data_IF_377205347041
#
_entry.id   IF_377205347041
#
_cell.length_a   1.000
_cell.length_b   1.000
_cell.length_c   1.000
_cell.angle_alpha   90.00
_cell.angle_beta   90.00
_cell.angle_gamma   90.00
#
_symmetry.space_group_name_H-M   'P 1'
#
loop_
_entity.id
_entity.type
_entity.pdbx_description
1 polymer ?
#
# COMPACT_ATOMS: atom_id res chain seq x y z
N UNK A 1 -22.55 -4.57 -5.01
CA UNK A 1 -22.35 -4.40 -6.60
C UNK A 1 -21.27 -5.35 -7.50
N UNK A 2 -21.07 -5.90 -8.30
CA UNK A 2 -19.62 -6.61 -9.28
C UNK A 2 -20.04 -6.01 -10.03
N UNK A 3 -18.89 -4.96 -10.45
CA UNK A 3 -18.52 -4.18 -11.97
C UNK A 3 -18.29 -5.48 -13.01
N UNK A 4 -19.81 -5.70 -13.27
CA UNK A 4 -19.16 -6.37 -14.73
C UNK A 4 -19.74 -5.68 -15.78
N UNK A 5 -18.82 -5.53 -16.58
CA UNK A 5 -18.57 -5.11 -18.44
C UNK A 5 -17.39 -5.69 -18.35
N UNK A 6 -17.63 -6.21 -20.14
CA UNK A 6 -17.24 -7.27 -20.49
C UNK A 6 -15.97 -6.27 -21.95
N UNK A 7 -15.18 -6.97 -22.23
CA UNK A 7 -14.45 -7.12 -23.33
C UNK A 7 -14.33 -5.84 -24.63
N UNK A 8 -13.00 -5.83 -24.75
CA UNK A 8 -12.89 -5.76 -26.46
C UNK A 8 -11.46 -5.56 -27.30
N UNK A 9 -10.57 -6.43 -27.53
CA UNK A 9 -9.21 -6.35 -28.06
C UNK A 9 -8.91 -6.23 -29.47
N UNK A 10 -7.77 -6.23 -30.00
CA UNK A 10 -6.37 -6.40 -30.36
C UNK A 10 -5.20 -5.55 -30.41
N UNK A 11 -3.46 -5.56 -30.93
CA UNK A 11 -3.18 -7.09 -31.07
C UNK A 11 -2.22 -7.47 -30.19
N UNK A 12 -0.82 -8.53 -29.75
CA UNK A 12 0.05 -9.14 -29.01
C UNK A 12 1.27 -8.89 -29.80
N UNK A 13 2.42 -8.95 -28.88
CA UNK A 13 3.55 -8.93 -29.22
C UNK A 13 4.79 -9.79 -28.29
N UNK A 14 5.39 -11.12 -28.63
CA UNK A 14 6.11 -11.94 -28.36
C UNK A 14 7.01 -11.63 -27.39
N UNK A 15 7.20 -12.56 -26.17
CA UNK A 15 8.68 -12.11 -25.49
C UNK A 15 9.45 -13.40 -25.51
N UNK A 16 10.67 -12.93 -25.84
CA UNK A 16 11.94 -13.64 -26.12
C UNK A 16 12.59 -13.72 -24.87
N UNK A 17 12.90 -14.77 -24.27
CA UNK A 17 13.84 -14.81 -22.79
C UNK A 17 15.32 -14.86 -23.88
N UNK A 18 16.05 -13.42 -23.09
CA UNK A 18 17.68 -13.56 -23.15
C UNK A 18 18.59 -14.42 -22.69
N UNK A 19 19.42 -15.00 -24.08
CA UNK A 19 20.37 -16.00 -22.80
C UNK A 19 21.11 -14.76 -22.46
N UNK A 20 22.31 -15.02 -21.61
CA UNK A 20 23.47 -14.47 -20.89
C UNK A 20 24.28 -13.66 -21.85
N UNK A 21 24.45 -12.53 -21.55
CA UNK A 21 25.59 -11.96 -22.45
C UNK A 21 25.31 -11.06 -23.51
N UNK A 22 25.54 -9.60 -22.88
CA UNK A 22 25.51 -8.12 -23.58
C UNK A 22 25.84 -7.13 -22.77
N UNK A 23 26.56 -6.30 -22.59
CA UNK A 23 27.00 -4.68 -21.79
C UNK A 23 26.16 -4.02 -23.18
N UNK A 24 25.53 -3.07 -22.30
CA UNK A 24 25.18 -1.53 -23.56
C UNK A 24 25.32 -0.62 -22.83
N UNK A 25 25.74 0.68 -22.96
CA UNK A 25 26.46 1.78 -22.10
C UNK A 25 24.64 2.68 -22.26
N UNK A 26 24.16 3.36 -21.03
CA UNK A 26 24.22 4.95 -21.10
C UNK A 26 23.20 5.58 -22.12
N UNK A 27 21.79 6.33 -21.11
CA UNK A 27 21.08 7.49 -21.49
C UNK A 27 20.57 7.41 -19.52
N UNK A 28 20.82 8.60 -19.34
CA UNK A 28 20.40 9.09 -18.09
C UNK A 28 18.95 9.77 -18.33
N UNK A 29 18.25 8.60 -18.14
CA UNK A 29 16.89 9.55 -17.19
C UNK A 29 16.52 9.55 -16.49
N UNK A 30 15.88 10.86 -16.19
CA UNK A 30 15.53 10.93 -14.74
C UNK A 30 14.00 9.79 -14.40
N UNK A 31 14.54 9.18 -14.06
CA UNK A 31 13.90 8.01 -13.61
C UNK A 31 12.88 8.14 -12.13
N UNK A 32 11.68 8.63 -12.55
CA UNK A 32 10.95 8.39 -11.55
C UNK A 32 10.69 7.30 -10.84
N UNK A 33 11.50 7.04 -9.28
CA UNK A 33 11.91 5.67 -8.56
C UNK A 33 10.28 5.14 -8.43
N UNK A 34 10.50 3.99 -9.82
CA UNK A 34 8.86 3.22 -9.75
C UNK A 34 9.39 2.43 -8.24
N UNK A 35 8.93 2.70 -7.30
CA UNK A 35 8.92 2.36 -5.51
C UNK A 35 8.25 0.90 -5.57
N UNK A 36 8.62 0.55 -5.52
CA UNK A 36 8.05 -1.31 -5.77
C UNK A 36 7.30 -1.60 -3.70
N UNK A 37 6.41 -2.38 -3.56
CA UNK A 37 6.27 -2.15 -2.40
C UNK A 37 6.23 -3.58 -2.06
N UNK A 38 6.50 -3.60 -1.18
CA UNK A 38 6.51 -5.49 -0.36
C UNK A 38 5.55 -5.41 0.57
N UNK A 39 4.32 -6.17 0.21
CA UNK A 39 3.24 -6.92 0.82
C UNK A 39 3.60 -7.88 1.57
N UNK A 40 3.26 -7.97 2.82
CA UNK A 40 3.20 -8.94 3.66
C UNK A 40 1.50 -9.54 3.62
N UNK A 41 1.35 -11.05 3.40
CA UNK A 41 0.02 -11.26 2.90
C UNK A 41 -0.14 -12.26 4.53
N UNK A 42 -0.47 -12.01 5.41
CA UNK A 42 -0.46 -12.73 6.81
C UNK A 42 -1.10 -14.33 6.85
N UNK A 43 -1.92 -14.40 5.83
CA UNK A 43 -2.57 -16.00 6.10
C UNK A 43 -2.99 -16.23 4.35
N UNK A 44 -3.19 -17.64 4.43
CA UNK A 44 -3.32 -18.12 3.09
C UNK A 44 -4.58 -17.70 2.39
N UNK A 45 -4.57 -17.89 1.06
CA UNK A 45 -5.93 -17.14 0.17
C UNK A 45 -6.20 -18.41 -0.51
N UNK A 46 -6.98 -19.67 -0.23
CA UNK A 46 -7.79 -20.44 -1.13
C UNK A 46 -8.54 -19.54 -2.53
N UNK A 47 -7.77 -20.14 -3.40
CA UNK A 47 -8.75 -19.70 -4.83
C UNK A 47 -8.97 -21.07 -5.76
N UNK A 48 -10.57 -21.10 -6.46
CA UNK A 48 -10.84 -21.98 -7.49
C UNK A 48 -10.20 -21.43 -8.67
N UNK A 49 -10.20 -22.07 -9.44
CA UNK A 49 -8.77 -21.63 -10.96
C UNK A 49 -9.31 -22.55 -12.10
N UNK A 50 -9.46 -21.36 -13.32
CA UNK A 50 -9.76 -22.33 -14.51
C UNK A 50 -8.37 -22.10 -15.32
N UNK A 51 -7.78 -23.23 -15.90
CA UNK A 51 -6.83 -22.82 -16.94
C UNK A 51 -6.95 -22.64 -18.41
N UNK A 52 -6.52 -21.13 -18.61
CA UNK A 52 -6.87 -20.76 -19.86
C UNK A 52 -6.40 -21.83 -20.86
N UNK A 53 -6.57 -22.12 -22.36
CA UNK A 53 -6.44 -22.77 -23.64
C UNK A 53 -5.60 -22.25 -24.12
N UNK A 54 -5.08 -20.98 -24.23
CA UNK A 54 -4.36 -20.12 -24.87
C UNK A 54 -3.95 -18.88 -24.07
N UNK A 55 -2.35 -18.57 -24.27
CA UNK A 55 -1.87 -17.06 -23.69
C UNK A 55 -1.12 -16.37 -24.83
N UNK A 56 -1.76 -14.56 -24.67
CA UNK A 56 -2.68 -14.57 -24.13
C UNK A 56 -4.25 -14.16 -24.51
N UNK A 57 -4.45 -14.94 -25.53
CA UNK A 57 -5.89 -14.61 -26.47
C UNK A 57 -7.06 -15.55 -25.82
N UNK A 58 -6.25 -16.82 -25.11
CA UNK A 58 -7.79 -17.39 -24.12
C UNK A 58 -8.61 -16.81 -22.88
N UNK A 59 -7.38 -15.60 -22.32
CA UNK A 59 -8.16 -15.38 -20.63
C UNK A 59 -9.18 -14.41 -20.63
N UNK A 60 -9.60 -14.01 -21.08
CA UNK A 60 -10.92 -13.33 -21.18
C UNK A 60 -12.07 -14.61 -21.38
N UNK A 61 -12.44 -15.52 -22.43
CA UNK A 61 -12.95 -16.64 -22.55
C UNK A 61 -12.86 -17.37 -21.35
N UNK A 62 -11.59 -17.66 -20.59
CA UNK A 62 -11.69 -18.27 -19.13
C UNK A 62 -11.91 -18.15 -18.08
N UNK A 63 -12.21 -16.15 -18.06
CA UNK A 63 -12.59 -15.43 -17.11
C UNK A 63 -14.02 -15.36 -17.46
N UNK A 64 -14.34 -15.50 -18.58
CA UNK A 64 -16.16 -15.80 -18.74
C UNK A 64 -16.43 -16.79 -18.20
N UNK A 65 -16.14 -18.43 -18.32
CA UNK A 65 -16.62 -19.38 -18.02
C UNK A 65 -16.32 -19.40 -16.39
N UNK A 66 -14.90 -18.76 -16.11
CA UNK A 66 -15.16 -19.31 -14.57
C UNK A 66 -16.50 -18.31 -13.73
N UNK A 67 -16.83 -17.10 -14.46
CA UNK A 67 -17.84 -15.99 -13.14
C UNK A 67 -19.08 -17.58 -13.84
N UNK A 68 -18.99 -17.71 -15.22
CA UNK A 68 -20.59 -18.49 -15.51
C UNK A 68 -20.65 -19.77 -13.97
N UNK A 69 -19.16 -20.82 -13.92
CA UNK A 69 -18.95 -21.87 -12.83
C UNK A 69 -19.46 -21.50 -11.80
N UNK A 70 -19.24 -19.84 -11.17
CA UNK A 70 -19.62 -19.36 -9.92
C UNK A 70 -20.72 -18.95 -9.71
N UNK A 71 -21.39 -18.51 -10.83
CA UNK A 71 -22.84 -17.74 -10.55
C UNK A 71 -23.30 -16.91 -10.05
N UNK A 72 -23.72 -17.06 -8.93
CA UNK A 72 -24.11 -16.28 -7.69
C UNK A 72 -23.40 -16.38 -6.52
N UNK A 73 -22.62 -17.34 -6.64
CA UNK A 73 -21.52 -17.40 -5.65
C UNK A 73 -20.95 -16.27 -5.20
N UNK A 74 -21.25 -15.91 -3.61
CA UNK A 74 -20.15 -14.52 -3.00
C UNK A 74 -19.10 -14.76 -3.48
N UNK A 75 -18.17 -14.31 -4.30
CA UNK A 75 -16.96 -13.92 -4.65
C UNK A 75 -15.99 -12.67 -3.70
N UNK A 76 -14.91 -12.98 -2.83
CA UNK A 76 -14.40 -11.55 -2.60
C UNK A 76 -13.42 -11.23 -4.05
N UNK A 77 -12.56 -11.86 -4.51
CA UNK A 77 -11.85 -11.14 -5.41
C UNK A 77 -11.38 -11.94 -6.11
N UNK A 78 -11.61 -11.46 -7.56
CA UNK A 78 -11.12 -11.96 -8.68
C UNK A 78 -9.18 -12.19 -8.92
N UNK A 79 -8.26 -13.02 -9.38
CA UNK A 79 -7.11 -12.71 -9.78
C UNK A 79 -6.46 -13.64 -11.11
N UNK A 80 -5.39 -13.38 -11.41
CA UNK A 80 -4.66 -13.99 -12.72
C UNK A 80 -3.36 -14.85 -12.16
N UNK A 81 -3.15 -16.03 -12.23
CA UNK A 81 -2.10 -16.72 -12.33
C UNK A 81 -1.59 -17.06 -13.35
N UNK A 82 -0.23 -17.22 -13.05
CA UNK A 82 0.95 -17.71 -14.33
C UNK A 82 1.96 -17.94 -14.02
N UNK A 83 2.35 -19.01 -14.34
CA UNK A 83 3.54 -19.05 -14.37
C UNK A 83 4.27 -20.08 -15.55
N UNK A 84 5.67 -20.13 -15.72
CA UNK A 84 6.53 -21.11 -16.93
C UNK A 84 6.57 -22.49 -16.85
N UNK A 85 6.22 -23.19 -18.14
CA UNK A 85 6.00 -24.80 -17.76
C UNK A 85 7.67 -24.60 -18.10
N UNK A 86 8.17 -26.11 -17.82
CA UNK A 86 9.15 -26.26 -18.60
C UNK A 86 10.31 -26.33 -19.84
N UNK A 87 9.20 -25.74 -20.44
CA UNK A 87 9.42 -25.42 -22.21
C UNK A 87 9.46 -23.99 -22.52
N UNK A 88 8.97 -23.24 -21.29
CA UNK A 88 9.07 -21.90 -21.12
C UNK A 88 7.52 -21.27 -21.75
N UNK A 89 6.65 -22.11 -21.91
CA UNK A 89 5.36 -21.81 -22.01
C UNK A 89 4.89 -20.97 -20.87
N UNK A 90 3.82 -19.92 -21.32
CA UNK A 90 2.98 -19.44 -20.06
C UNK A 90 2.27 -19.84 -19.92
N UNK A 91 1.86 -20.54 -18.90
CA UNK A 91 0.54 -21.44 -18.21
C UNK A 91 -0.05 -19.92 -17.67
N UNK A 92 -1.56 -20.41 -18.06
CA UNK A 92 -2.07 -19.09 -17.30
C UNK A 92 -3.48 -19.64 -16.94
N UNK A 93 -4.33 -18.98 -15.72
CA UNK A 93 -5.38 -19.82 -14.88
C UNK A 93 -5.79 -18.08 -14.66
N UNK A 94 -7.10 -18.15 -15.07
CA UNK A 94 -8.90 -17.75 -14.11
C UNK A 94 -8.97 -17.69 -12.78
N UNK A 95 -9.01 -17.00 -11.85
CA UNK A 95 -8.74 -17.66 -10.43
C UNK A 95 -10.09 -16.38 -9.31
N UNK A 96 -10.24 -16.57 -8.88
CA UNK A 96 -11.26 -16.33 -7.55
C UNK A 96 -11.46 -16.85 -6.48
N UNK A 97 -10.88 -15.94 -5.35
CA UNK A 97 -11.13 -16.14 -4.28
C UNK A 97 -13.01 -16.17 -3.67
N UNK A 98 -13.32 -17.20 -2.97
CA UNK A 98 -14.83 -17.17 -2.25
C UNK A 98 -14.77 -17.11 -0.92
N UNK A 99 -16.00 -16.38 -0.77
CA UNK A 99 -16.53 -16.09 0.88
C UNK A 99 -15.77 -17.15 1.67
N UNK A 100 -16.06 -18.29 1.66
CA UNK A 100 -16.42 -19.62 2.11
C UNK A 100 -15.08 -20.43 1.49
N UNK A 101 -13.91 -20.32 2.07
CA UNK A 101 -12.41 -21.23 1.61
C UNK A 101 -12.35 -22.46 1.61
N UNK A 102 -13.76 -23.36 2.14
CA UNK A 102 -13.87 -24.23 2.16
C UNK A 102 -14.72 -24.83 0.64
N UNK A 103 -15.58 -23.82 0.63
CA UNK A 103 -16.49 -24.08 -1.15
C UNK A 103 -15.09 -24.66 -2.10
N UNK A 104 -16.05 -25.87 -2.66
CA UNK A 104 -15.66 -26.36 -4.34
C UNK A 104 -16.13 -26.00 -5.04
N UNK A 105 -15.64 -25.72 -6.29
CA UNK A 105 -16.38 -25.56 -7.74
C UNK A 105 -16.24 -26.19 -8.73
N UNK A 106 -17.35 -27.21 -9.30
CA UNK A 106 -17.18 -28.45 -10.33
C UNK A 106 -16.35 -28.20 -11.49
N UNK A 107 -15.41 -28.61 -11.89
CA UNK A 107 -14.39 -28.63 -13.32
C UNK A 107 -13.61 -26.89 -12.72
N UNK A 108 -13.31 -26.77 -11.51
CA UNK A 108 -12.16 -26.14 -11.13
C UNK A 108 -11.00 -26.84 -10.15
N UNK A 109 -9.93 -26.41 -10.18
CA UNK A 109 -8.84 -26.40 -9.19
C UNK A 109 -8.40 -25.70 -8.20
N UNK A 110 -7.98 -25.98 -7.24
CA UNK A 110 -7.77 -25.46 -6.02
C UNK A 110 -6.91 -25.02 -5.98
N UNK A 111 -6.12 -23.72 -5.67
CA UNK A 111 -4.91 -23.23 -5.46
C UNK A 111 -4.45 -21.71 -4.41
N UNK A 112 -3.52 -22.31 -3.36
CA UNK A 112 -3.51 -21.67 -2.62
C UNK A 112 -2.28 -20.14 -2.70
N UNK A 113 -2.82 -19.24 -3.26
CA UNK A 113 -2.12 -18.07 -2.32
C UNK A 113 -1.52 -17.93 -0.84
N UNK A 114 -0.05 -18.66 -0.84
CA UNK A 114 0.69 -18.99 0.21
C UNK A 114 0.87 -17.63 1.48
N UNK A 115 0.54 -17.31 2.20
CA UNK A 115 1.59 -16.41 3.15
C UNK A 115 2.48 -15.92 3.07
N UNK A 116 3.02 -14.70 3.28
CA UNK A 116 4.24 -14.26 3.25
C UNK A 116 4.35 -13.12 2.28
N UNK A 117 5.74 -12.63 1.77
CA UNK A 117 6.05 -11.68 1.55
C UNK A 117 5.95 -11.63 -0.31
N UNK A 118 5.84 -10.71 -0.65
CA UNK A 118 5.62 -10.36 -1.91
C UNK A 118 6.01 -9.12 -2.38
N UNK A 119 6.68 -8.79 -3.53
CA UNK A 119 6.76 -7.70 -3.88
C UNK A 119 6.09 -7.33 -4.92
N UNK A 120 5.33 -5.98 -5.30
CA UNK A 120 4.41 -6.03 -5.15
C UNK A 120 4.36 -4.54 -6.51
N UNK A 121 3.28 -4.08 -7.69
CA UNK A 121 3.54 -2.77 -8.57
C UNK A 121 2.12 -3.06 -9.05
N UNK A 122 1.61 -1.33 -8.75
CA UNK A 122 0.51 -1.53 -9.29
C UNK A 122 0.18 -0.94 -10.58
N UNK A 123 -0.53 -1.40 -11.64
CA UNK A 123 -1.17 -0.80 -12.65
C UNK A 123 -2.27 0.11 -13.18
N UNK A 124 -2.29 1.44 -12.80
CA UNK A 124 -3.11 1.95 -13.05
C UNK A 124 -4.02 1.80 -14.36
N UNK A 125 -5.27 1.78 -14.63
CA UNK A 125 -6.23 1.79 -16.19
C UNK A 125 -5.52 0.88 -16.65
N UNK A 126 -5.01 -0.15 -16.30
CA UNK A 126 -4.80 -1.28 -16.61
C UNK A 126 -4.90 -1.69 -18.19
N UNK A 127 -6.85 -1.72 -18.43
CA UNK A 127 -7.48 -2.39 -19.55
C UNK A 127 -7.31 -1.40 -20.41
N UNK A 128 -6.68 0.24 -20.33
CA UNK A 128 -6.14 0.77 -21.83
C UNK A 128 -4.78 0.28 -22.05
N UNK A 129 -3.65 0.00 -21.04
CA UNK A 129 -2.50 0.00 -21.16
C UNK A 129 -2.22 -1.36 -20.80
N UNK A 130 -2.86 -2.63 -21.59
CA UNK A 130 -2.49 -3.90 -21.12
C UNK A 130 -1.02 -4.31 -21.51
N UNK A 131 0.08 -3.76 -22.29
CA UNK A 131 1.40 -3.70 -21.99
C UNK A 131 2.21 -2.87 -21.06
N UNK A 132 1.44 -2.65 -19.74
CA UNK A 132 2.42 -2.31 -18.99
C UNK A 132 2.41 -3.49 -18.25
N UNK A 133 1.11 -4.34 -18.13
CA UNK A 133 1.25 -5.60 -17.33
C UNK A 133 2.50 -6.25 -17.32
N UNK A 134 3.09 -6.66 -18.79
CA UNK A 134 4.40 -7.14 -18.92
C UNK A 134 5.84 -6.48 -18.63
N UNK A 135 5.61 -5.45 -18.54
CA UNK A 135 6.92 -4.37 -18.55
C UNK A 135 6.91 -4.50 -16.78
N UNK A 136 5.92 -4.49 -16.06
CA UNK A 136 5.54 -4.61 -14.60
C UNK A 136 5.88 -5.57 -14.41
N UNK A 137 5.65 -6.93 -14.32
CA UNK A 137 6.19 -8.02 -13.89
C UNK A 137 7.55 -8.81 -14.39
N UNK A 138 8.11 -8.15 -15.71
CA UNK A 138 9.81 -8.14 -15.96
C UNK A 138 10.32 -7.32 -14.90
N UNK A 139 9.74 -5.79 -14.37
CA UNK A 139 10.49 -4.94 -13.28
C UNK A 139 10.37 -5.91 -12.20
N UNK A 140 9.44 -6.59 -11.54
CA UNK A 140 8.87 -7.41 -10.58
C UNK A 140 9.94 -8.57 -10.32
N UNK A 141 10.40 -9.19 -11.30
CA UNK A 141 11.05 -10.53 -11.72
C UNK A 141 12.63 -10.56 -11.81
N UNK A 142 13.11 -9.08 -11.89
CA UNK A 142 14.54 -8.43 -11.57
C UNK A 142 14.63 -8.59 -10.16
N UNK A 143 14.01 -8.61 -9.11
CA UNK A 143 14.01 -8.28 -7.70
C UNK A 143 14.78 -9.84 -7.10
N UNK A 144 16.12 -9.24 -6.60
CA UNK A 144 17.22 -10.83 -6.20
C UNK A 144 16.47 -11.73 -5.53
N UNK A 145 15.61 -11.55 -4.70
CA UNK A 145 15.08 -12.13 -3.63
C UNK A 145 13.71 -12.52 -4.17
N UNK A 146 13.20 -12.89 -5.33
CA UNK A 146 12.14 -13.26 -5.68
C UNK A 146 12.35 -15.32 -5.42
N UNK A 147 10.84 -15.66 -5.21
CA UNK A 147 11.32 -17.18 -5.06
C UNK A 147 11.45 -17.62 -6.42
N UNK A 148 12.36 -18.37 -6.63
CA UNK A 148 12.60 -18.89 -8.39
C UNK A 148 11.51 -20.20 -8.99
N UNK A 149 10.84 -20.87 -7.65
CA UNK A 149 9.08 -21.59 -8.00
C UNK A 149 8.10 -21.01 -7.60
N UNK A 150 8.05 -19.45 -7.75
CA UNK A 150 7.36 -18.43 -7.47
C UNK A 150 6.58 -18.75 -8.87
N UNK A 151 5.53 -17.43 -8.71
CA UNK A 151 4.37 -17.68 -9.89
C UNK A 151 4.26 -16.01 -9.64
N UNK A 152 3.49 -15.61 -11.23
CA UNK A 152 3.12 -14.15 -11.09
C UNK A 152 1.87 -13.97 -10.84
N UNK A 153 1.33 -13.15 -9.90
CA UNK A 153 0.03 -12.81 -9.73
C UNK A 153 -0.64 -11.70 -10.09
N UNK A 154 -1.79 -11.62 -10.37
CA UNK A 154 -2.46 -10.66 -10.80
C UNK A 154 -3.87 -10.29 -10.08
N UNK A 155 -3.80 -9.40 -8.97
CA UNK A 155 -5.52 -8.96 -8.29
C UNK A 155 -6.17 -8.01 -9.18
N UNK A 156 -7.11 -8.22 -9.37
CA UNK A 156 -7.93 -7.37 -10.42
C UNK A 156 -8.88 -5.94 -9.40
N UNK A 157 -8.60 -4.71 -9.26
CA UNK A 157 -9.53 -4.18 -9.01
C UNK A 157 -10.05 -3.25 -10.30
N UNK A 158 -11.07 -2.10 -9.64
CA UNK A 158 -12.10 -1.69 -10.90
C UNK A 158 -11.25 -0.84 -11.77
N UNK A 159 -10.86 0.10 -11.72
CA UNK A 159 -9.46 0.38 -12.09
C UNK A 159 -7.84 0.54 -12.06
N UNK A 160 -7.44 -0.38 -10.88
CA UNK A 160 -6.44 -0.42 -10.94
C UNK A 160 -6.08 -2.19 -10.73
N UNK A 161 -5.38 -2.62 -11.36
CA UNK A 161 -4.76 -3.93 -11.10
C UNK A 161 -3.06 -3.94 -10.70
N UNK A 162 -3.04 -5.15 -9.18
CA UNK A 162 -2.42 -5.11 -8.67
C UNK A 162 -1.17 -6.37 -9.55
N UNK A 163 0.04 -5.91 -9.71
CA UNK A 163 0.82 -7.48 -9.92
C UNK A 163 1.70 -7.62 -8.60
N UNK A 164 1.87 -9.20 -8.19
CA UNK A 164 3.04 -9.23 -7.33
C UNK A 164 3.50 -10.38 -7.86
N UNK A 165 4.89 -10.64 -7.34
CA UNK A 165 5.82 -11.76 -7.07
C UNK A 165 6.44 -12.66 -5.83
N UNK A 166 5.94 -13.51 -5.36
CA UNK A 166 6.23 -14.17 -4.25
C UNK A 166 8.12 -13.50 -4.17
N UNK A 167 8.33 -13.75 -2.40
CA UNK A 167 9.73 -13.53 -2.24
C UNK A 167 10.15 -14.55 -1.54
N UNK A 168 11.28 -14.84 -1.27
CA UNK A 168 11.72 -16.24 -0.81
C UNK A 168 11.36 -16.52 0.91
N UNK A 169 10.92 -17.48 1.00
CA UNK A 169 10.65 -17.58 2.58
C UNK A 169 11.69 -17.32 3.36
N UNK A 170 11.59 -16.61 4.93
CA UNK A 170 12.64 -16.10 5.66
C UNK A 170 13.38 -14.87 4.86
N UNK A 171 12.96 -14.25 4.11
CA UNK A 171 13.25 -12.90 3.74
C UNK A 171 12.54 -12.05 4.05
N UNK A 172 12.64 -11.93 5.30
CA UNK A 172 11.84 -10.25 6.14
C UNK A 172 12.40 -8.85 5.59
N UNK A 173 12.38 -8.47 4.25
CA UNK A 173 12.58 -7.12 3.89
C UNK A 173 12.81 -6.29 4.88
N UNK A 174 13.43 -5.37 5.08
CA UNK A 174 13.80 -4.53 5.83
C UNK A 174 12.44 -3.23 6.14
N UNK A 175 12.05 -3.03 4.91
CA UNK A 175 10.44 -2.34 4.96
C UNK A 175 9.23 -2.99 5.30
N UNK A 176 8.91 -4.32 5.59
CA UNK A 176 7.96 -5.39 5.91
C UNK A 176 7.74 -5.10 7.23
N UNK A 177 7.36 -3.63 7.94
CA UNK A 177 7.33 -3.51 9.13
C UNK A 177 5.86 -3.56 9.22
N UNK A 178 5.08 -4.35 10.26
CA UNK A 178 3.59 -4.07 10.23
C UNK A 178 3.01 -2.98 11.10
N UNK A 179 1.51 -2.96 9.59
CA UNK A 179 1.29 -1.32 10.18
C UNK A 179 1.20 -0.48 11.43
N UNK A 180 1.28 -1.36 12.45
CA UNK A 180 1.04 -1.47 13.90
C UNK A 180 2.62 -1.25 14.34
N UNK A 181 3.87 -1.82 13.81
CA UNK A 181 4.49 -1.35 14.64
C UNK A 181 5.18 0.21 14.00
N UNK A 182 5.07 -0.48 12.66
CA UNK A 182 5.28 2.08 12.23
C UNK A 182 4.87 2.60 12.99
N UNK A 183 3.12 2.30 12.91
CA UNK A 183 3.19 3.50 13.93
C UNK A 183 3.57 3.63 15.40
N UNK A 184 3.91 2.37 16.12
CA UNK A 184 4.49 2.66 17.45
C UNK A 184 6.10 3.26 17.33
N UNK A 185 6.94 2.31 16.34
CA UNK A 185 8.00 2.98 16.06
C UNK A 185 8.00 4.94 15.83
N UNK A 186 7.31 5.13 14.76
CA UNK A 186 7.23 6.58 14.73
C UNK A 186 7.09 7.42 15.92
N UNK A 187 5.76 7.05 16.82
CA UNK A 187 5.59 7.82 17.43
C UNK A 187 6.93 7.81 18.84
N UNK A 188 7.13 6.58 19.08
CA UNK A 188 8.13 6.56 20.08
C UNK A 188 9.06 7.71 19.83
N UNK A 189 9.77 7.32 18.27
CA UNK A 189 10.77 8.16 17.81
C UNK A 189 10.45 9.59 18.48
N UNK A 190 9.23 9.95 17.98
CA UNK A 190 8.42 11.29 18.38
C UNK A 190 8.72 11.33 19.72
N UNK A 191 8.34 10.88 20.53
CA UNK A 191 8.23 11.36 22.18
C UNK A 191 9.25 11.17 22.75
N UNK A 192 10.81 10.37 22.39
CA UNK A 192 11.71 10.30 22.21
C UNK A 192 12.33 11.71 21.94
N UNK A 193 12.53 12.04 20.59
CA UNK A 193 12.74 13.58 20.52
C UNK A 193 11.83 14.85 21.03
N UNK A 194 10.90 14.64 21.78
CA UNK A 194 10.44 15.72 22.34
C UNK A 194 11.11 15.67 23.97
N UNK A 195 11.25 14.54 24.19
CA UNK A 195 12.09 14.09 25.80
C UNK A 195 12.86 14.74 25.94
N UNK A 196 14.16 15.45 24.60
CA UNK A 196 15.02 15.71 25.09
C UNK A 196 15.55 17.53 25.20
N UNK A 197 13.97 17.99 24.95
CA UNK A 197 13.70 19.59 25.18
C UNK A 197 13.44 19.80 26.42
N UNK A 198 14.53 20.77 26.91
CA UNK A 198 13.84 21.53 28.49
C UNK A 198 12.46 22.03 27.73
N UNK A 199 11.58 22.54 29.10
CA UNK A 199 10.80 22.78 29.22
C UNK A 199 10.00 24.55 28.43
N UNK A 200 11.92 25.31 28.92
CA UNK A 200 11.84 26.71 28.19
C UNK A 200 11.84 26.07 26.08
N UNK A 201 12.87 25.24 25.85
CA UNK A 201 13.13 25.02 24.45
C UNK A 201 12.00 24.39 24.14
N UNK A 202 10.98 23.73 24.32
CA UNK A 202 9.78 23.32 24.52
C UNK A 202 9.02 24.20 23.57
N UNK A 203 8.85 25.83 24.15
CA UNK A 203 8.04 26.80 24.22
C UNK A 203 8.93 27.92 23.58
N UNK A 204 10.02 27.66 23.14
CA UNK A 204 11.01 28.69 22.14
C UNK A 204 10.10 28.47 20.87
N UNK A 205 9.91 29.84 20.20
CA UNK A 205 9.80 30.20 18.83
C UNK A 205 11.25 29.89 18.12
N UNK A 206 10.80 29.94 17.38
CA UNK A 206 11.94 29.32 16.08
C UNK A 206 12.61 31.02 15.33
N UNK A 207 13.97 30.87 15.27
CA UNK A 207 14.37 31.97 14.92
C UNK A 207 13.68 32.62 13.34
N UNK A 208 13.40 31.37 12.83
CA UNK A 208 13.00 31.69 10.73
C UNK A 208 11.53 31.67 11.14
N UNK A 209 10.90 31.86 12.43
CA UNK A 209 9.51 31.84 12.39
C UNK A 209 9.26 30.19 11.91
N UNK A 210 7.72 29.96 12.64
CA UNK A 210 6.90 28.73 12.20
C UNK A 210 6.44 28.09 13.86
N UNK A 211 6.32 27.09 13.86
CA UNK A 211 6.10 26.63 15.04
C UNK A 211 6.85 26.22 16.07
N UNK A 212 6.88 26.40 17.06
CA UNK A 212 8.09 25.72 18.59
C UNK A 212 7.33 23.96 18.54
N UNK A 213 8.66 23.59 19.07
CA UNK A 213 8.40 22.16 19.59
C UNK A 213 7.23 21.57 20.04
N UNK A 214 6.63 22.90 21.00
CA UNK A 214 5.43 22.38 21.53
C UNK A 214 3.98 22.45 20.15
N UNK A 215 3.88 23.71 19.80
CA UNK A 215 2.91 23.49 18.61
C UNK A 215 3.07 22.23 17.79
N UNK A 216 4.29 22.05 17.23
CA UNK A 216 4.44 20.91 16.58
C UNK A 216 4.01 19.58 16.95
N UNK A 217 3.95 19.30 18.42
CA UNK A 217 3.39 17.88 19.05
C UNK A 217 1.83 17.84 19.05
N UNK A 218 1.63 19.27 19.16
CA UNK A 218 -0.06 19.17 19.79
C UNK A 218 -0.36 19.29 18.16
N UNK A 219 0.08 19.85 16.90
CA UNK A 219 -0.73 19.37 15.74
C UNK A 219 -0.66 18.29 15.63
N UNK A 220 0.41 17.33 15.81
CA UNK A 220 0.37 15.93 15.34
C UNK A 220 -0.40 15.09 16.64
N UNK A 221 -0.74 15.49 17.55
CA UNK A 221 -2.04 14.99 18.36
C UNK A 221 -3.42 15.59 17.60
N UNK A 222 -3.63 16.56 17.43
CA UNK A 222 -4.75 16.90 16.68
C UNK A 222 -5.09 16.40 15.40
N UNK A 223 -3.81 16.46 14.40
CA UNK A 223 -4.32 16.05 13.04
C UNK A 223 -4.28 13.96 13.21
N UNK A 224 -3.94 13.46 14.21
CA UNK A 224 -3.96 12.04 14.03
C UNK A 224 -5.37 11.39 15.39
N UNK A 225 -5.67 12.67 15.73
CA UNK A 225 -6.60 12.39 17.02
C UNK A 225 -7.42 10.92 16.88
N UNK A 226 -8.23 10.89 15.59
CA UNK A 226 -9.19 10.07 15.31
C UNK A 226 -9.15 9.29 13.91
N UNK A 227 -9.49 8.55 13.62
CA UNK A 227 -9.95 7.84 12.51
C UNK A 227 -11.44 8.20 11.71
N UNK A 228 -11.72 9.45 10.48
CA UNK A 228 -13.34 9.90 10.01
C UNK A 228 -13.78 8.72 9.99
N UNK A 229 -14.10 7.65 10.41
CA UNK A 229 -14.98 6.48 10.57
C UNK A 229 -15.72 5.80 11.03
N UNK A 230 -16.96 7.12 11.72
CA UNK A 230 -18.27 7.51 12.12
C UNK A 230 -19.30 7.16 11.08
N UNK A 231 -18.83 6.97 9.80
CA UNK A 231 -19.68 6.65 8.47
C UNK A 231 -18.22 6.13 8.01
N UNK A 232 -18.97 4.56 7.22
CA UNK A 232 -18.13 3.99 6.65
C UNK A 232 -18.92 3.45 5.15
N UNK A 233 -18.44 3.13 3.94
CA UNK A 233 -18.93 2.43 3.15
C UNK A 233 -18.19 1.13 2.68
N UNK A 234 -18.78 -0.02 2.00
CA UNK A 234 -17.43 -0.41 0.93
C UNK A 234 -16.63 0.01 0.05
N UNK A 235 -15.12 -0.07 0.05
CA UNK A 235 -14.38 0.02 -1.18
C UNK A 235 -14.10 -0.65 -2.50
N UNK A 236 -14.47 -0.01 -3.53
CA UNK A 236 -14.41 -0.69 -4.82
C UNK A 236 -13.22 -0.91 -5.62
N UNK A 237 -12.22 -0.60 -4.58
CA UNK A 237 -10.65 -0.46 -4.91
C UNK A 237 -9.59 -1.29 -3.81
N UNK A 238 -8.37 -1.32 -4.01
CA UNK A 238 -7.42 -1.53 -3.57
C UNK A 238 -7.58 -1.29 -1.76
N UNK A 239 -7.62 -1.10 -0.82
CA UNK A 239 -7.27 -0.66 0.81
C UNK A 239 -5.99 -0.08 0.48
N UNK A 240 -4.75 0.06 -0.49
CA UNK A 240 -3.57 0.60 0.04
C UNK A 240 -3.45 1.70 -1.62
N UNK A 241 -4.32 2.00 -2.32
CA UNK A 241 -4.57 2.40 -3.77
C UNK A 241 -3.98 3.61 -3.65
N UNK A 242 -3.94 4.55 -2.53
CA UNK A 242 -3.47 5.86 -2.03
C UNK A 242 -2.33 6.16 -1.01
N UNK A 243 -1.42 4.85 -0.37
CA UNK A 243 -0.62 4.81 -0.10
C UNK A 243 0.62 5.59 -1.01
N UNK A 244 0.67 5.16 -2.13
CA UNK A 244 1.87 5.44 -2.74
C UNK A 244 1.57 7.31 -2.95
N UNK A 245 0.31 7.72 -3.38
CA UNK A 245 -0.18 9.37 -3.36
C UNK A 245 0.10 10.27 -2.16
N UNK A 246 -0.20 9.70 -0.72
CA UNK A 246 -0.25 10.19 0.39
C UNK A 246 1.28 9.85 0.68
N UNK A 247 2.47 9.35 0.53
CA UNK A 247 3.71 8.74 0.65
C UNK A 247 4.27 10.40 0.11
N UNK A 248 3.94 10.11 -1.47
CA UNK A 248 4.05 11.46 -2.14
C UNK A 248 4.07 12.69 -1.62
N UNK A 249 3.45 12.88 -1.45
CA UNK A 249 2.64 14.56 -0.93
C UNK A 249 3.26 14.57 0.91
N UNK A 250 3.85 13.66 1.45
CA UNK A 250 3.85 14.26 3.11
C UNK A 250 5.30 13.92 3.16
N UNK A 251 6.30 12.90 2.28
CA UNK A 251 7.46 12.88 2.71
C UNK A 251 7.88 13.58 1.61
N UNK A 252 7.34 14.27 0.51
CA UNK A 252 8.58 15.76 -0.05
C UNK A 252 8.02 16.29 0.95
N UNK A 253 9.61 16.94 1.39
CA UNK A 253 9.53 17.56 2.00
C UNK A 253 10.20 19.49 1.67
N UNK A 254 10.25 19.24 0.74
CA UNK A 254 10.34 20.57 -0.05
C UNK A 254 9.05 21.23 0.02
N UNK A 255 8.09 20.44 -0.63
CA UNK A 255 6.70 21.16 -0.48
C UNK A 255 6.64 21.74 0.53
N UNK A 256 5.81 23.08 0.21
CA UNK A 256 4.88 23.67 1.30
C UNK A 256 3.79 23.71 1.34
N UNK A 257 2.67 23.15 2.51
CA UNK A 257 1.29 23.16 2.81
C UNK A 257 1.09 24.07 3.65
N UNK A 258 -0.53 24.62 3.51
CA UNK A 258 -0.91 25.27 4.80
C UNK A 258 -1.87 24.35 5.17
N UNK A 259 -1.31 24.12 6.77
CA UNK A 259 -2.55 23.70 7.47
C UNK A 259 -4.34 24.07 7.80
N UNK A 260 -5.18 23.23 7.15
CA UNK A 260 -6.72 23.50 8.03
C UNK A 260 -7.00 24.13 9.21
N UNK A 261 -7.26 25.13 9.11
CA UNK A 261 -7.70 26.02 10.77
C UNK A 261 -7.65 24.99 11.90
N UNK A 262 -8.79 23.43 11.43
CA UNK A 262 -9.01 23.30 12.83
C UNK A 262 -8.35 22.09 13.62
N UNK A 263 -6.80 22.06 12.80
CA UNK A 263 -5.69 21.31 13.17
C UNK A 263 -4.66 22.17 13.70
N UNK A 264 -4.66 24.06 13.80
CA UNK A 264 -3.88 24.33 14.05
C UNK A 264 -3.74 24.42 15.66
N UNK A 265 -2.65 24.26 15.82
CA UNK A 265 -1.81 24.47 17.48
C UNK A 265 -2.00 25.71 18.05
N UNK A 266 -2.38 26.12 19.43
CA UNK A 266 -2.60 26.83 19.97
C UNK A 266 -1.23 27.53 20.64
N UNK A 267 -1.57 29.03 20.51
CA UNK A 267 -0.61 29.69 21.31
C UNK A 267 -0.28 30.03 22.79
N UNK A 268 -0.14 29.27 23.07
CA UNK A 268 -0.37 28.41 24.96
C UNK A 268 1.14 28.04 25.05
N UNK A 269 1.54 27.75 26.56
CA UNK A 269 3.04 27.36 26.77
C UNK A 269 2.41 25.92 27.11
N UNK A 270 2.69 25.21 26.24
CA UNK A 270 2.97 23.80 26.47
C UNK A 270 3.76 22.92 27.48
N UNK A 271 2.52 21.36 28.08
CA UNK A 271 2.98 21.08 29.06
C UNK A 271 3.86 19.93 28.41
N UNK A 272 4.98 19.52 28.37
CA UNK A 272 5.92 18.45 28.19
C UNK A 272 5.44 16.77 27.90
N UNK A 273 4.84 16.61 29.45
CA UNK A 273 4.48 15.49 29.63
C UNK A 273 2.90 15.17 29.91
N UNK A 274 2.41 15.89 29.43
CA UNK A 274 0.98 15.57 28.73
C UNK A 274 0.95 15.63 27.25
N UNK A 275 1.94 16.09 26.53
CA UNK A 275 1.75 15.87 25.23
C UNK A 275 2.52 14.34 24.56
N UNK A 276 4.02 14.29 25.88
CA UNK A 276 4.46 13.27 25.66
C UNK A 276 3.29 11.98 25.98
N UNK A 277 1.92 12.33 26.53
CA UNK A 277 0.97 11.19 27.24
C UNK A 277 -0.05 11.48 26.49
N UNK A 278 -0.43 11.85 25.98
CA UNK A 278 -1.34 12.40 24.68
C UNK A 278 -0.91 11.20 23.36
N UNK A 279 0.35 12.02 22.86
CA UNK A 279 1.35 11.00 21.68
C UNK A 279 1.45 9.19 21.84
N UNK A 280 1.66 9.21 23.22
CA UNK A 280 1.71 7.61 23.64
C UNK A 280 0.29 6.83 23.79
N UNK A 281 -0.62 7.72 24.16
CA UNK A 281 -2.20 6.97 23.79
C UNK A 281 -2.63 6.79 23.10
N UNK A 282 -2.29 7.63 21.64
CA UNK A 282 -2.27 7.83 20.47
C UNK A 282 -1.64 6.51 19.77
N UNK A 283 -0.54 6.16 20.13
CA UNK A 283 0.39 5.32 19.42
C UNK A 283 -0.26 4.01 19.46
N UNK A 284 -0.60 3.56 21.34
CA UNK A 284 -1.64 2.44 21.41
C UNK A 284 -2.74 2.72 20.72
N UNK A 285 -3.81 3.71 20.79
CA UNK A 285 -4.84 3.11 20.36
C UNK A 285 -5.06 2.82 18.54
N UNK A 286 -3.99 3.82 17.92
CA UNK A 286 -4.05 3.70 16.11
C UNK A 286 -3.67 1.71 16.13
N UNK A 287 -2.40 1.41 17.15
CA UNK A 287 -1.49 0.57 16.98
C UNK A 287 -2.66 -0.77 17.21
N UNK A 288 -3.84 -0.49 18.14
CA UNK A 288 -4.83 -1.20 18.09
C UNK A 288 -6.01 -1.46 17.06
N UNK A 289 -6.10 0.10 16.78
CA UNK A 289 -7.16 0.40 15.29
C UNK A 289 -6.61 -0.79 14.23
N UNK A 290 -4.73 -0.41 13.61
CA UNK A 290 -3.98 -1.38 12.84
C UNK A 290 -4.67 -2.92 13.23
N UNK A 291 -5.28 -3.59 14.32
CA UNK A 291 -5.59 -4.86 14.52
C UNK A 291 -6.71 -5.52 14.55
N UNK A 292 -7.71 -4.65 14.79
CA UNK A 292 -8.91 -4.78 15.59
C UNK A 292 -9.83 -4.42 14.55
N UNK A 293 -9.76 -3.81 14.08
CA UNK A 293 -11.03 -2.81 12.60
C UNK A 293 -10.68 -3.35 11.71
N UNK A 294 -11.93 -4.16 10.68
CA UNK A 294 -11.52 -3.96 9.28
C UNK A 294 -11.04 -2.48 8.60
N UNK A 295 -9.69 -2.73 8.02
CA UNK A 295 -9.25 -1.76 7.51
C UNK A 295 -9.75 -1.28 6.04
N UNK A 296 -10.15 -2.38 5.46
CA UNK A 296 -10.70 -2.12 4.28
C UNK A 296 -11.94 -1.09 4.05
N UNK A 297 -12.47 -1.02 4.86
CA UNK A 297 -13.62 0.17 4.84
C UNK A 297 -13.07 1.75 4.14
N UNK A 298 -13.73 2.34 2.99
CA UNK A 298 -13.75 3.44 3.26
C UNK A 298 -14.44 4.76 4.34
N UNK A 299 -13.59 5.37 4.41
CA UNK A 299 -14.37 6.46 6.05
C UNK A 299 -14.55 7.41 5.08
N UNK A 300 -15.56 7.96 5.00
CA UNK A 300 -16.95 9.18 4.57
C UNK A 300 -16.64 10.33 5.41
N UNK A 301 -16.53 10.20 6.32
CA UNK A 301 -16.67 12.03 7.88
C UNK A 301 -15.84 12.99 6.66
N UNK A 302 -14.96 12.64 6.28
CA UNK A 302 -13.37 13.19 6.21
C UNK A 302 -13.16 12.76 4.52
N UNK A 303 -13.05 13.69 3.66
CA UNK A 303 -13.00 13.77 2.17
C UNK A 303 -11.52 14.35 2.09
N UNK A 304 -10.77 13.98 1.90
CA UNK A 304 -9.21 14.51 1.53
C UNK A 304 -9.02 15.13 0.60
N UNK A 305 -8.39 16.54 0.83
CA UNK A 305 -7.79 17.07 -0.18
C UNK A 305 -7.59 16.60 -1.05
N UNK A 306 -7.59 16.84 -2.83
CA UNK A 306 -6.86 15.77 -3.61
C UNK A 306 -6.99 14.64 -4.25
N UNK A 307 -7.27 13.81 -2.95
CA UNK A 307 -7.32 12.46 -2.28
C UNK A 307 -8.29 11.95 -2.20
N UNK A 308 -9.44 12.16 -2.42
CA UNK A 308 -10.50 11.98 -1.64
C UNK A 308 -11.46 11.10 -0.80
N UNK A 309 -12.03 10.18 -0.51
CA UNK A 309 -12.14 9.48 0.47
C UNK A 309 -10.87 8.62 0.69
N UNK A 310 -10.55 7.88 2.05
CA UNK A 310 -9.53 7.24 2.01
C UNK A 310 -9.82 5.80 2.93
N UNK A 311 -9.61 4.61 2.41
CA UNK A 311 -9.74 3.88 3.69
C UNK A 311 -9.65 3.78 5.02
N UNK A 312 -9.80 2.91 6.18
CA UNK A 312 -9.02 3.21 7.42
C UNK A 312 -7.28 3.25 6.98
N UNK A 313 -6.82 1.51 6.38
CA UNK A 313 -5.40 1.68 5.84
C UNK A 313 -4.93 3.18 5.98
N UNK A 314 -5.31 3.60 4.69
CA UNK A 314 -4.84 4.59 4.38
C UNK A 314 -4.64 5.96 4.94
N UNK A 315 -5.71 5.75 6.26
CA UNK A 315 -5.32 6.78 7.03
C UNK A 315 -4.95 6.65 8.02
N UNK A 316 -4.63 5.31 8.42
CA UNK A 316 -2.92 4.88 10.00
C UNK A 316 -2.19 5.00 8.61
N UNK A 317 -1.85 4.56 7.47
CA UNK A 317 -0.42 5.27 6.92
C UNK A 317 -0.37 6.81 6.54
N UNK A 318 -1.38 8.07 6.59
CA UNK A 318 -1.00 8.73 6.84
C UNK A 318 -0.96 9.24 8.18
N UNK A 319 -1.53 8.64 8.96
CA UNK A 319 -0.71 9.50 10.50
C UNK A 319 0.64 8.83 10.59
N UNK A 320 1.03 7.91 10.08
CA UNK A 320 2.44 7.60 10.38
C UNK A 320 3.31 8.47 9.39
N UNK A 321 2.89 8.69 7.76
CA UNK A 321 3.76 9.45 6.98
C UNK A 321 3.60 10.85 7.64
N UNK A 322 2.52 11.52 8.24
CA UNK A 322 2.59 12.92 8.50
C UNK A 322 3.51 12.95 9.93
N UNK A 323 2.82 12.17 10.80
CA UNK A 323 4.12 11.84 12.01
C UNK A 323 5.58 12.10 11.60
N UNK A 324 5.91 11.23 10.69
CA UNK A 324 7.30 11.08 9.90
C UNK A 324 7.81 13.15 9.78
N UNK A 325 6.68 13.44 8.79
CA UNK A 325 7.10 14.78 8.08
C UNK A 325 7.21 15.55 9.53
N UNK A 326 6.40 15.51 10.26
CA UNK A 326 6.46 16.60 11.67
C UNK A 326 7.70 16.18 12.80
N UNK A 327 8.14 14.93 12.52
CA UNK A 327 9.41 14.36 13.31
C UNK A 327 10.76 14.86 13.08
N UNK A 328 10.66 15.42 11.70
CA UNK A 328 12.10 15.60 10.82
C UNK A 328 11.89 17.16 11.11
N UNK A 329 10.69 17.99 11.13
CA UNK A 329 10.62 19.72 11.58
C UNK A 329 10.97 19.26 12.96
N UNK A 330 10.61 18.45 14.01
CA UNK A 330 11.18 18.62 15.59
C UNK A 330 12.60 18.21 15.62
N UNK A 331 12.95 17.26 15.04
CA UNK A 331 14.43 17.48 14.81
C UNK A 331 15.31 18.06 14.68
N UNK A 332 15.03 19.28 13.43
CA UNK A 332 15.61 20.30 12.90
C UNK A 332 15.35 21.39 13.93
N UNK A 333 14.48 21.79 14.52
CA UNK A 333 14.26 22.80 15.68
C UNK A 333 15.47 22.37 17.00
N UNK A 334 14.74 20.96 17.32
CA UNK A 334 15.88 20.45 18.38
C UNK A 334 17.52 20.98 17.68
N UNK A 335 18.42 20.78 16.73
CA UNK A 335 19.46 20.88 16.32
C UNK A 335 19.69 22.48 16.15
N UNK A 336 18.51 23.28 15.65
CA UNK A 336 18.76 24.81 15.53
C UNK A 336 18.88 25.51 17.01
N UNK A 337 18.23 24.81 18.19
CA UNK A 337 18.33 25.14 19.37
C UNK A 337 19.77 24.99 20.60
N UNK A 338 20.34 23.98 19.64
CA UNK A 338 21.52 23.56 20.07
C UNK A 338 22.68 23.39 19.61
N UNK A 339 22.85 24.15 18.82
CA UNK A 339 23.66 24.26 17.21
C UNK A 339 24.92 25.24 17.85
#
# INVERSE_FOLDING_TARGET
MNCTAAAHHPPAIVLFAPRKGGRFFGALFHTKRITMDIIHLPHDIQLVTLQATSFPDGIQATFDALKEMLGDMPTQTFYGVSHADPQGRILYYAAASLADAQQTVPGTKSFTIRNGNFISLPVRQWRENIPAITTTFHTLMQHADIDPDGYCLEEYGCDTMRCFVPLRPGHVPAQTVSLTKRITEVLDDFCETLSKFTDAQLNQAPSEGGWNAGQVAEHISISIEALPDGHTAEANRFIDEKVIPINDVFLDFEAKYESPEFVLPKQVTHDKAALIKTLRDLAEKHAKAATDLDLTVLCMDFEFPTLGYMTRYEWLNFFVVHTQRHLRQLKNIYRSLNA
#
